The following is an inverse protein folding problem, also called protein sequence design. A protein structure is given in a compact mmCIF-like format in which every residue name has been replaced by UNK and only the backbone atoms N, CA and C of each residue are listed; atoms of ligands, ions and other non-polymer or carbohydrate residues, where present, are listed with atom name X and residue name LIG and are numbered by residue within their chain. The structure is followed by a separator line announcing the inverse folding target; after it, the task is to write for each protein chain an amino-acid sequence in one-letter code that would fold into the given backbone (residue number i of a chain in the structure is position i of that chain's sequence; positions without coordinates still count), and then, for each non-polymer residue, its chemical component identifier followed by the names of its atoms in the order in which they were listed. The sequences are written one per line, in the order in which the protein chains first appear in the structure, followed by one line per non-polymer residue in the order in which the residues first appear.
data_IF_992952216283
#
_entry.id   IF_992952216283
#
_cell.length_a   1.000
_cell.length_b   1.000
_cell.length_c   1.000
_cell.angle_alpha   90.00
_cell.angle_beta   90.00
_cell.angle_gamma   90.00
#
_symmetry.space_group_name_H-M   'P 1'
#
loop_
_entity.id
_entity.type
_entity.pdbx_description
1 polymer ?
#
# COMPACT_ATOMS: atom_id res chain seq x y z
N UNK A 1 -14.19 -23.16 -4.29
CA UNK A 1 -14.94 -22.26 -4.88
C UNK A 1 -15.29 -20.98 -3.94
N UNK A 2 -14.04 -20.04 -4.20
CA UNK A 2 -14.24 -18.89 -3.10
C UNK A 2 -13.25 -17.69 -4.10
N UNK A 3 -13.05 -17.73 -5.55
CA UNK A 3 -12.75 -16.84 -6.24
C UNK A 3 -13.53 -15.84 -6.59
N UNK A 4 -14.78 -15.84 -7.31
CA UNK A 4 -15.95 -15.74 -7.73
C UNK A 4 -16.11 -13.97 -6.25
N UNK A 5 -16.02 -14.49 -5.17
CA UNK A 5 -16.72 -13.30 -4.54
C UNK A 5 -15.25 -12.04 -4.09
N UNK A 6 -14.23 -12.47 -4.56
CA UNK A 6 -13.03 -11.91 -4.28
C UNK A 6 -13.21 -10.28 -5.25
N UNK A 7 -14.06 -10.30 -6.29
CA UNK A 7 -14.43 -9.19 -6.86
C UNK A 7 -15.05 -7.84 -5.99
N UNK A 8 -14.69 -6.88 -6.22
CA UNK A 8 -15.96 -5.88 -5.98
C UNK A 8 -17.14 -5.83 -6.14
N UNK A 9 -18.30 -5.87 -5.83
CA UNK A 9 -19.52 -6.07 -5.81
C UNK A 9 -20.05 -5.00 -7.15
N UNK A 10 -19.62 -4.31 -6.88
CA UNK A 10 -19.84 -2.90 -7.68
C UNK A 10 -18.86 -1.39 -7.91
N UNK A 11 -19.38 -0.98 -9.08
CA UNK A 11 -18.53 0.01 -9.26
C UNK A 11 -18.29 0.92 -8.43
N UNK A 12 -19.34 1.70 -7.63
CA UNK A 12 -19.51 2.27 -5.99
C UNK A 12 -18.57 1.47 -5.48
N UNK A 13 -18.18 0.38 -5.00
CA UNK A 13 -17.08 0.45 -4.30
C UNK A 13 -15.61 1.04 -4.92
N UNK A 14 -15.31 0.91 -5.74
CA UNK A 14 -14.55 1.23 -5.83
C UNK A 14 -14.11 2.94 -6.39
N UNK A 15 -15.59 3.31 -5.72
CA UNK A 15 -15.29 5.11 -6.50
C UNK A 15 -15.19 5.88 -4.83
N UNK A 16 -15.93 4.78 -3.85
CA UNK A 16 -15.43 5.53 -2.76
C UNK A 16 -14.19 5.41 -2.45
N UNK A 17 -13.55 4.58 -2.41
CA UNK A 17 -11.92 3.74 -2.32
C UNK A 17 -11.18 5.24 -3.18
N UNK A 18 -11.73 5.56 -4.21
CA UNK A 18 -11.22 6.59 -5.21
C UNK A 18 -11.65 7.67 -4.16
N UNK A 19 -12.33 8.16 -3.96
CA UNK A 19 -13.01 9.35 -3.15
C UNK A 19 -12.37 9.41 -1.77
N UNK A 20 -11.62 8.86 -1.38
CA UNK A 20 -10.83 8.71 0.04
C UNK A 20 -9.40 9.11 -0.22
N UNK A 21 -9.21 8.64 -1.66
CA UNK A 21 -7.51 8.63 -1.94
C UNK A 21 -7.70 10.27 -2.55
N UNK A 22 -8.43 10.50 -3.16
CA UNK A 22 -8.61 11.79 -3.62
C UNK A 22 -8.52 13.14 -3.03
N UNK A 23 -9.27 12.78 -1.54
CA UNK A 23 -8.72 13.75 -0.36
C UNK A 23 -7.30 13.94 0.55
N UNK A 24 -6.49 12.55 0.18
CA UNK A 24 -5.34 12.47 0.75
C UNK A 24 -4.03 12.66 -0.33
N UNK A 25 -4.82 12.81 -1.74
CA UNK A 25 -3.79 13.02 -2.81
C UNK A 25 -3.89 14.74 -3.28
N UNK A 26 -5.10 15.41 -3.01
CA UNK A 26 -5.51 16.63 -3.13
C UNK A 26 -5.41 17.22 -2.08
N UNK A 27 -4.87 17.81 -1.32
CA UNK A 27 -4.04 19.35 -1.12
C UNK A 27 -2.78 19.69 -1.49
N UNK A 28 -3.17 21.27 -2.41
CA UNK A 28 -1.64 21.69 -2.57
C UNK A 28 -0.76 21.94 -2.08
N UNK A 29 -1.30 21.61 -0.37
CA UNK A 29 -0.26 22.17 0.65
C UNK A 29 0.30 20.55 1.69
N UNK A 30 -0.78 19.67 0.97
CA UNK A 30 -0.18 18.27 2.31
C UNK A 30 -0.18 16.75 1.14
N UNK A 31 0.49 17.07 0.04
CA UNK A 31 0.25 15.82 -0.57
C UNK A 31 1.41 14.64 -0.96
N UNK A 32 0.46 14.01 0.41
CA UNK A 32 1.21 12.52 0.26
C UNK A 32 2.06 11.44 -1.18
N UNK A 33 3.08 11.15 -0.48
CA UNK A 33 4.10 10.82 -1.75
C UNK A 33 2.98 9.37 -1.81
N UNK A 34 2.84 8.97 -3.24
CA UNK A 34 2.14 7.42 -3.77
C UNK A 34 2.05 6.18 -2.93
N UNK A 35 3.12 6.47 -3.12
CA UNK A 35 3.69 5.16 -1.67
C UNK A 35 3.44 5.11 -0.35
N UNK A 36 3.20 6.33 0.17
CA UNK A 36 2.79 6.50 1.47
C UNK A 36 0.92 6.49 1.58
N UNK A 37 0.36 7.11 0.93
CA UNK A 37 -1.09 6.69 0.15
C UNK A 37 -1.43 5.22 0.15
N UNK A 38 -0.84 4.35 -0.79
CA UNK A 38 -1.05 3.34 -0.70
C UNK A 38 -0.54 2.52 0.75
N UNK A 39 0.54 2.74 1.29
CA UNK A 39 0.95 2.07 2.94
C UNK A 39 -0.15 2.39 3.56
N UNK A 40 -0.84 3.49 3.56
CA UNK A 40 -1.83 4.00 4.46
C UNK A 40 -3.11 3.40 4.14
N UNK A 41 -3.31 2.96 3.25
CA UNK A 41 -5.09 2.53 2.75
C UNK A 41 -5.08 0.94 3.23
N UNK A 42 -3.18 0.15 2.87
CA UNK A 42 -3.47 -1.04 3.30
C UNK A 42 -3.73 -1.26 4.89
N UNK A 43 -3.01 -0.66 5.80
CA UNK A 43 -3.02 -0.27 7.15
C UNK A 43 -4.80 -0.19 7.66
N UNK A 44 -5.55 0.98 6.91
CA UNK A 44 -6.75 0.81 6.96
C UNK A 44 -7.68 0.00 6.44
N UNK A 45 -7.54 -0.68 5.93
CA UNK A 45 -8.00 -2.31 5.70
C UNK A 45 -7.47 -3.46 6.32
N UNK A 46 -6.38 -3.36 6.70
CA UNK A 46 -6.33 -4.27 8.27
C UNK A 46 -6.57 -4.11 9.34
N UNK A 47 -7.06 -2.94 9.80
CA UNK A 47 -7.88 -2.25 10.92
C UNK A 47 -9.19 -2.92 10.55
N UNK A 48 -9.86 -2.63 9.10
CA UNK A 48 -11.18 -2.83 9.34
C UNK A 48 -11.64 -4.65 8.85
N UNK A 49 -10.79 -5.39 8.65
CA UNK A 49 -10.47 -6.63 8.68
C UNK A 49 -10.60 -7.42 10.12
N UNK A 50 -9.99 -6.41 11.02
CA UNK A 50 -9.88 -6.90 12.16
C UNK A 50 -10.85 -6.17 13.00
N UNK A 51 -11.65 -5.41 12.99
CA UNK A 51 -12.72 -5.06 13.39
C UNK A 51 -12.67 -4.11 14.20
N UNK A 52 -11.01 -3.56 14.25
CA UNK A 52 -10.34 -2.68 15.47
C UNK A 52 -10.51 -1.26 14.57
N UNK A 53 -10.71 0.02 15.89
CA UNK A 53 -10.37 1.02 14.94
C UNK A 53 -8.70 1.41 15.47
N UNK A 54 -8.30 2.69 15.07
CA UNK A 54 -6.89 3.22 15.28
C UNK A 54 -7.31 3.58 17.11
N UNK A 55 -8.03 3.93 17.62
CA UNK A 55 -7.98 4.20 19.32
C UNK A 55 -7.72 3.07 20.18
N UNK A 56 -8.38 1.58 19.70
CA UNK A 56 -8.46 0.54 20.04
C UNK A 56 -7.54 -0.79 19.84
N UNK A 57 -6.81 -0.18 18.85
CA UNK A 57 -5.83 -1.34 18.33
C UNK A 57 -4.48 -0.65 19.35
N UNK A 58 -3.78 -2.18 19.29
CA UNK A 58 -2.78 -2.03 20.04
C UNK A 58 -1.82 -2.85 19.10
N UNK A 59 -0.28 -2.50 19.08
CA UNK A 59 0.62 -3.08 18.45
C UNK A 59 0.58 -4.74 19.11
N UNK A 60 0.94 -6.05 17.97
CA UNK A 60 1.71 -6.94 18.71
C UNK A 60 2.91 -6.48 19.50
N UNK A 61 3.55 -7.51 20.19
CA UNK A 61 4.81 -7.17 20.95
C UNK A 61 5.82 -7.35 19.76
N UNK A 62 5.58 -8.52 18.92
CA UNK A 62 6.13 -8.88 17.71
C UNK A 62 6.80 -7.68 16.91
N UNK A 63 5.26 -6.65 16.23
CA UNK A 63 5.47 -5.77 15.57
C UNK A 63 6.45 -4.40 16.27
N UNK A 64 6.09 -4.54 17.37
CA UNK A 64 7.19 -3.09 18.48
C UNK A 64 8.90 -3.53 18.47
N UNK A 65 9.17 -4.90 19.01
CA UNK A 65 9.87 -5.49 18.43
C UNK A 65 11.09 -5.53 17.06
N UNK A 66 10.01 -5.73 15.93
CA UNK A 66 10.50 -5.77 14.48
C UNK A 66 10.98 -4.01 14.48
N UNK A 67 10.15 -3.10 14.91
CA UNK A 67 10.27 -2.01 14.58
C UNK A 67 12.21 -1.24 16.10
N UNK A 68 12.10 -1.82 16.82
CA UNK A 68 12.71 -1.34 17.69
C UNK A 68 14.44 -1.76 17.39
N UNK A 69 13.98 -3.66 16.80
CA UNK A 69 15.50 -3.59 15.88
C UNK A 69 15.74 -3.38 14.70
N UNK A 70 14.77 -2.37 13.97
CA UNK A 70 15.26 -1.82 12.74
C UNK A 70 14.40 -2.74 11.51
N UNK A 71 14.63 -3.67 11.83
CA UNK A 71 14.20 -4.76 10.80
C UNK A 71 12.99 -4.94 9.94
N UNK A 72 12.48 -3.40 10.59
CA UNK A 72 10.96 -3.22 9.77
C UNK A 72 11.69 -2.07 8.45
N UNK A 73 12.62 -0.94 8.57
CA UNK A 73 13.07 -0.18 7.67
C UNK A 73 13.71 -0.82 6.96
N UNK A 74 14.58 -1.98 7.37
CA UNK A 74 15.42 -2.94 6.15
C UNK A 74 14.85 -3.23 5.62
N UNK A 75 13.24 -3.91 5.63
CA UNK A 75 12.51 -4.57 4.62
C UNK A 75 11.65 -3.32 4.09
N UNK A 76 11.46 -2.28 4.31
CA UNK A 76 11.34 -1.12 3.40
C UNK A 76 12.49 -0.47 2.57
N UNK A 77 13.31 -0.64 3.28
CA UNK A 77 14.89 -0.21 2.24
C UNK A 77 14.76 -1.37 1.16
N UNK A 78 14.78 -2.12 1.53
CA UNK A 78 15.02 -3.41 0.28
C UNK A 78 13.83 -3.63 -0.61
N UNK A 79 12.70 -3.49 -0.06
CA UNK A 79 11.49 -2.99 -0.57
C UNK A 79 11.60 -2.14 -2.27
N UNK A 80 12.10 -0.56 -1.62
CA UNK A 80 12.19 0.43 -2.09
C UNK A 80 13.40 -0.26 -3.62
N UNK A 81 14.38 -0.38 -3.34
CA UNK A 81 15.29 -1.36 -4.01
C UNK A 81 15.27 -2.03 -4.86
N UNK A 82 14.41 -2.86 -4.60
CA UNK A 82 13.63 -3.88 -5.35
C UNK A 82 12.90 -3.12 -6.52
N UNK A 83 11.74 -2.47 -6.03
CA UNK A 83 10.92 -1.27 -7.14
C UNK A 83 11.69 -0.36 -8.11
N UNK A 84 12.89 -0.11 -7.61
CA UNK A 84 13.74 0.38 -8.64
C UNK A 84 14.50 -0.15 -9.75
N UNK A 85 14.55 -1.56 -8.76
CA UNK A 85 15.24 -2.78 -10.36
C UNK A 85 13.90 -2.89 -11.13
N UNK A 86 12.94 -3.21 -10.82
CA UNK A 86 11.68 -3.78 -12.12
C UNK A 86 11.21 -2.33 -12.78
N UNK A 87 11.58 -1.34 -12.51
CA UNK A 87 11.32 -0.09 -12.95
C UNK A 87 12.79 -0.19 -13.77
N UNK A 88 13.34 -0.31 -13.89
CA UNK A 88 14.62 -0.39 -15.12
C UNK A 88 14.59 -1.74 -15.61
N UNK A 89 14.79 -2.90 -15.23
CA UNK A 89 14.08 -4.18 -16.00
C UNK A 89 13.02 -3.85 -17.14
N UNK A 90 11.62 -3.23 -16.77
CA UNK A 90 10.69 -2.89 -17.84
C UNK A 90 11.14 -1.99 -18.46
N UNK A 91 12.49 -0.93 -18.32
CA UNK A 91 12.46 0.13 -19.38
C UNK A 91 13.34 -0.24 -20.24
N UNK A 92 14.58 -1.50 -20.11
CA UNK A 92 14.73 -2.08 -20.92
C UNK A 92 14.40 -3.03 -22.05
N UNK A 93 13.43 -3.70 -21.19
CA UNK A 93 12.36 -4.57 -22.19
C UNK A 93 11.66 -4.20 -23.15
N UNK A 94 11.34 -3.35 -22.81
CA UNK A 94 10.71 -2.36 -23.87
C UNK A 94 11.21 -1.93 -25.17
N UNK A 95 13.03 -1.36 -24.94
CA UNK A 95 13.63 -1.12 -26.08
C UNK A 95 14.08 -2.36 -27.02
N UNK A 96 14.08 -3.28 -26.66
CA UNK A 96 14.32 -4.88 -26.97
C UNK A 96 13.22 -5.37 -27.61
N UNK A 97 12.24 -4.68 -27.57
CA UNK A 97 10.64 -5.48 -28.04
C UNK A 97 10.26 -4.58 -29.76
N UNK A 98 11.48 -4.08 -30.32
CA UNK A 98 11.40 -3.79 -31.75
C UNK A 98 12.57 -4.91 -32.82
N UNK A 99 12.08 -6.37 -32.72
CA UNK A 99 12.48 -6.19 -34.06
C UNK A 99 11.53 -7.09 -34.37
#
# INVERSE_FOLDING_TARGET
MKALLVLPHSSACVERVFSEVNLVKTPITNRLRPSTVANRLLARQHLRRNEKNCHIWTPSKELLNSVQSGQCHSRYTTRLCQKATENVVTFYDVLDGTN
#
